data_IF_250968736616
#
_entry.id   IF_250968736616
#
_cell.length_a   1.000
_cell.length_b   1.000
_cell.length_c   1.000
_cell.angle_alpha   90.00
_cell.angle_beta   90.00
_cell.angle_gamma   90.00
#
_symmetry.space_group_name_H-M   'P 1'
#
loop_
_entity.id
_entity.type
_entity.pdbx_description
1 polymer ?
#
# COMPACT_ATOMS: atom_id res chain seq x y z
N UNK A 1 -3.71 5.84 0.46
CA UNK A 1 -4.66 5.63 -0.87
C UNK A 1 -3.96 4.44 -1.73
N UNK A 2 -4.63 3.11 -2.21
CA UNK A 2 -4.86 2.42 -2.89
C UNK A 2 -4.75 2.67 -4.51
N UNK A 3 -3.92 2.39 -5.25
CA UNK A 3 -3.97 2.55 -7.12
C UNK A 3 -4.87 1.64 -7.38
N UNK A 4 -5.35 2.22 -8.22
CA UNK A 4 -6.11 1.03 -9.03
C UNK A 4 -5.50 1.19 -10.58
N UNK A 5 -4.68 1.04 -10.98
CA UNK A 5 -3.96 1.38 -12.52
C UNK A 5 -2.29 0.50 -12.24
N UNK A 6 -2.15 0.24 -10.92
CA UNK A 6 -0.72 -0.09 -10.53
C UNK A 6 -0.23 -0.62 -9.48
N UNK A 7 0.06 -1.64 -9.29
CA UNK A 7 0.36 -1.84 -7.37
C UNK A 7 1.09 -1.12 -7.08
N UNK A 8 0.33 0.12 -6.36
CA UNK A 8 0.88 1.04 -5.29
C UNK A 8 0.48 1.85 -4.28
N UNK A 9 1.00 1.53 -3.36
CA UNK A 9 0.32 2.20 -2.12
C UNK A 9 0.64 3.93 -1.46
N UNK A 10 0.23 4.25 -0.94
CA UNK A 10 0.27 5.55 -0.18
C UNK A 10 -0.09 5.40 1.07
N UNK A 11 0.10 5.04 2.38
CA UNK A 11 0.35 5.48 3.57
C UNK A 11 0.84 6.41 4.48
N UNK A 12 -0.21 7.00 4.92
CA UNK A 12 -0.12 8.39 6.08
C UNK A 12 0.17 7.71 7.03
N UNK A 13 1.17 8.18 7.87
CA UNK A 13 0.96 7.40 9.61
C UNK A 13 1.15 9.15 10.57
N UNK A 14 -0.02 9.53 11.26
CA UNK A 14 -0.05 10.29 11.91
C UNK A 14 1.25 10.09 13.29
N UNK A 15 1.99 10.30 13.35
CA UNK A 15 3.21 10.89 14.25
C UNK A 15 2.55 11.45 15.28
N UNK A 16 3.47 11.16 16.61
CA UNK A 16 3.28 11.57 17.94
C UNK A 16 3.58 13.38 17.72
N UNK A 17 4.33 13.66 17.27
CA UNK A 17 4.09 15.39 16.61
C UNK A 17 2.87 16.05 15.79
N UNK A 18 1.78 15.17 15.66
CA UNK A 18 1.27 15.59 15.04
C UNK A 18 1.41 15.77 13.35
N UNK A 19 2.38 15.59 13.22
CA UNK A 19 2.33 15.16 11.27
C UNK A 19 2.29 14.30 10.38
N UNK A 20 1.85 14.20 9.55
CA UNK A 20 1.82 13.13 8.74
C UNK A 20 3.58 12.14 7.91
N UNK A 21 3.71 10.96 8.71
CA UNK A 21 4.19 10.67 7.90
C UNK A 21 3.53 9.82 6.32
N UNK A 22 4.48 9.76 5.43
CA UNK A 22 4.39 9.40 4.20
C UNK A 22 5.18 8.15 3.86
N UNK A 23 4.44 7.41 3.31
CA UNK A 23 5.11 5.56 3.11
C UNK A 23 4.91 5.54 1.96
N UNK A 24 5.64 5.06 0.73
CA UNK A 24 4.86 4.85 -0.71
C UNK A 24 5.59 3.13 -0.89
N UNK A 25 4.52 2.26 -1.28
CA UNK A 25 4.91 0.89 -1.30
C UNK A 25 4.94 1.07 -3.31
N UNK A 26 5.23 0.36 -3.57
CA UNK A 26 5.24 -0.17 -4.80
C UNK A 26 5.80 -1.55 -5.60
N UNK A 27 5.30 -2.48 -6.20
CA UNK A 27 5.77 -3.51 -6.94
C UNK A 27 4.78 -4.79 -6.18
N UNK A 28 4.36 -5.85 -6.99
CA UNK A 28 3.63 -7.05 -6.76
C UNK A 28 3.62 -7.65 -5.94
N UNK A 29 5.25 -7.81 -5.61
CA UNK A 29 5.69 -8.18 -3.81
C UNK A 29 5.84 -7.62 -2.54
N UNK A 30 5.29 -6.48 -2.93
CA UNK A 30 5.16 -5.29 -1.73
C UNK A 30 3.89 -6.10 -0.28
N UNK A 31 4.13 -5.42 0.65
CA UNK A 31 3.48 -5.89 1.35
C UNK A 31 2.86 -4.59 2.45
N UNK A 32 2.06 -4.67 3.03
CA UNK A 32 1.43 -3.22 3.77
C UNK A 32 1.27 -3.70 5.14
N UNK A 33 1.89 -3.25 6.22
CA UNK A 33 1.40 -3.20 7.30
C UNK A 33 1.31 -1.63 8.23
N UNK A 34 0.43 -1.82 8.84
CA UNK A 34 -0.19 -0.70 10.03
C UNK A 34 0.97 -0.35 11.40
N UNK A 35 1.29 0.42 11.61
CA UNK A 35 2.21 0.86 12.73
C UNK A 35 1.07 0.67 13.92
N UNK A 36 -0.33 1.02 13.98
CA UNK A 36 -1.22 1.22 14.95
C UNK A 36 -1.81 -0.17 15.46
N UNK A 37 -1.79 -0.64 14.86
CA UNK A 37 -2.80 -1.88 14.99
C UNK A 37 -1.94 -3.08 14.01
N UNK A 38 -2.35 -4.56 14.90
CA UNK A 38 -1.50 -5.64 14.07
C UNK A 38 -2.43 -6.00 13.25
N UNK A 39 -2.07 -5.62 11.94
CA UNK A 39 -2.20 -5.60 10.66
C UNK A 39 -1.28 -5.63 9.74
N UNK A 40 -1.30 -6.83 8.83
CA UNK A 40 -0.50 -6.96 7.84
C UNK A 40 -1.30 -8.08 6.53
N UNK A 41 -0.72 -7.44 5.17
CA UNK A 41 -1.32 -7.64 4.15
C UNK A 41 -0.57 -7.31 2.96
N UNK A 42 -0.67 -8.75 2.31
CA UNK A 42 0.33 -8.28 1.22
C UNK A 42 -0.64 -7.88 -0.09
N UNK A 43 0.78 -7.23 -1.11
CA UNK A 43 -0.08 -6.58 -2.38
C UNK A 43 -1.11 -7.82 -3.54
N UNK A 44 -0.60 -8.95 -2.96
CA UNK A 44 -1.15 -9.39 -4.01
C UNK A 44 -2.68 -10.14 -3.19
N UNK A 45 -2.89 -10.29 -1.78
CA UNK A 45 -4.11 -10.28 -1.00
C UNK A 45 -4.92 -8.83 -1.37
N UNK A 46 -4.38 -7.46 -1.54
CA UNK A 46 -4.67 -6.25 -1.80
C UNK A 46 -5.47 -6.06 -3.36
N UNK A 47 -4.88 -7.02 -4.51
CA UNK A 47 -5.13 -6.68 -5.63
C UNK A 47 -5.70 -8.02 -5.85
N UNK A 48 -5.68 -8.49 -5.14
CA UNK A 48 -6.60 -10.23 -5.55
C UNK A 48 -8.19 -10.11 -6.31
N UNK A 49 -7.70 -10.45 -8.01
CA UNK A 49 -8.67 -10.56 -9.13
C UNK A 49 -8.31 -9.17 -9.78
N UNK A 50 -7.48 -8.39 -9.65
CA UNK A 50 -6.94 -7.57 -10.42
C UNK A 50 -6.34 -8.00 -11.03
N UNK A 51 -6.19 -7.68 -12.80
CA UNK A 51 -5.33 -7.63 -14.07
C UNK A 51 -5.14 -6.54 -14.29
N UNK A 52 -3.82 -6.04 -13.98
CA UNK A 52 -3.12 -4.97 -14.12
C UNK A 52 -2.74 -4.93 -15.69
N UNK A 53 -3.53 -4.15 -17.11
CA UNK A 53 -2.82 -4.23 -18.08
C UNK A 53 -1.60 -3.81 -17.91
N UNK A 54 -0.37 -4.76 -18.05
CA UNK A 54 0.85 -3.88 -17.64
C UNK A 54 0.64 -3.33 -19.93
N UNK A 55 0.29 -2.21 -19.80
CA UNK A 55 0.85 -1.30 -20.95
C UNK A 55 2.13 -1.59 -21.42
N UNK A 56 2.48 -2.41 -22.26
CA UNK A 56 3.69 -2.93 -23.04
C UNK A 56 4.05 -1.65 -23.94
#
# INVERSE_FOLDING_TARGET
>A
LISQSRPYVMQYNKTEENKWLLTEYEGENASLSLTSVNFDLSFQEIYEGVIFNDLL
#
